data_IF_911692496171
#
_entry.id   IF_911692496171
#
_cell.length_a   1.000
_cell.length_b   1.000
_cell.length_c   1.000
_cell.angle_alpha   90.00
_cell.angle_beta   90.00
_cell.angle_gamma   90.00
#
_symmetry.space_group_name_H-M   'P 1'
#
loop_
_entity.id
_entity.type
_entity.pdbx_description
1 polymer ?
#
# COMPACT_ATOMS: atom_id res chain seq x y z
N UNK A 1 -27.74 0.92 -24.33
CA UNK A 1 -28.24 0.41 -22.70
C UNK A 1 -26.66 0.38 -22.40
N UNK A 2 -25.85 1.53 -21.84
CA UNK A 2 -24.56 1.39 -21.11
C UNK A 2 -24.56 0.14 -19.92
N UNK A 3 -23.92 -0.93 -20.17
CA UNK A 3 -23.76 -1.76 -19.13
C UNK A 3 -22.48 -1.33 -18.40
N UNK A 4 -22.82 -0.63 -17.53
CA UNK A 4 -21.99 -0.18 -16.14
C UNK A 4 -21.41 -1.46 -15.22
N UNK A 5 -19.87 -1.43 -16.32
CA UNK A 5 -19.32 -2.53 -15.62
C UNK A 5 -18.93 -2.23 -14.36
N UNK A 6 -19.33 -1.96 -13.12
CA UNK A 6 -18.45 -1.55 -11.75
C UNK A 6 -16.91 -2.24 -11.47
N UNK A 7 -17.19 -3.40 -12.11
CA UNK A 7 -15.56 -4.21 -12.02
C UNK A 7 -15.76 -5.51 -12.73
N UNK A 8 -14.73 -5.74 -13.33
CA UNK A 8 -14.76 -7.16 -14.19
C UNK A 8 -13.34 -7.55 -13.61
N UNK A 9 -13.51 -8.91 -12.87
CA UNK A 9 -12.49 -9.86 -12.02
C UNK A 9 -12.20 -10.56 -13.44
N UNK A 10 -10.57 -11.50 -13.49
CA UNK A 10 -10.14 -11.82 -14.14
C UNK A 10 -10.20 -13.51 -13.60
N UNK A 11 -11.06 -14.08 -14.52
CA UNK A 11 -11.42 -15.68 -14.22
C UNK A 11 -10.34 -16.45 -14.02
N UNK A 12 -9.36 -16.46 -14.81
CA UNK A 12 -7.98 -16.87 -14.81
C UNK A 12 -7.19 -16.16 -15.31
N UNK A 13 -5.80 -16.16 -14.37
CA UNK A 13 -4.99 -15.36 -14.29
C UNK A 13 -3.72 -15.89 -13.67
N UNK A 14 -2.07 -16.01 -14.10
CA UNK A 14 -1.20 -16.38 -13.58
C UNK A 14 -0.42 -15.14 -12.96
N UNK A 15 -0.64 -14.51 -11.89
CA UNK A 15 -0.15 -13.80 -10.90
C UNK A 15 0.79 -14.11 -9.70
N UNK A 16 1.80 -14.86 -10.55
CA UNK A 16 3.11 -15.49 -9.75
C UNK A 16 4.20 -14.01 -9.82
N UNK A 17 4.55 -13.84 -8.57
CA UNK A 17 5.87 -13.21 -8.76
C UNK A 17 6.38 -12.97 -9.69
N UNK A 18 6.63 -14.47 -10.44
CA UNK A 18 7.90 -14.55 -11.84
C UNK A 18 6.81 -13.61 -12.81
N UNK A 19 5.87 -13.98 -13.24
CA UNK A 19 4.88 -13.67 -14.35
C UNK A 19 4.50 -12.13 -13.91
N UNK A 20 4.60 -11.39 -13.02
CA UNK A 20 4.50 -9.81 -12.26
C UNK A 20 5.75 -9.05 -12.81
N UNK A 21 6.84 -9.78 -12.55
CA UNK A 21 7.71 -9.13 -12.99
C UNK A 21 8.33 -9.37 -14.52
N UNK A 22 8.06 -10.78 -15.41
CA UNK A 22 7.90 -10.45 -16.94
C UNK A 22 6.78 -9.52 -17.48
N UNK A 23 6.16 -9.32 -16.45
CA UNK A 23 4.95 -8.55 -17.54
C UNK A 23 5.11 -6.72 -17.47
N UNK A 24 5.27 -6.35 -15.88
CA UNK A 24 5.63 -5.48 -15.80
C UNK A 24 6.74 -4.54 -15.05
N UNK A 25 7.99 -5.61 -15.13
CA UNK A 25 9.32 -4.98 -14.58
C UNK A 25 9.23 -4.53 -13.00
N UNK A 26 8.47 -5.36 -12.03
CA UNK A 26 8.10 -5.56 -10.76
C UNK A 26 8.94 -6.54 -10.04
N UNK A 27 9.07 -6.63 -9.18
CA UNK A 27 10.08 -7.77 -8.36
C UNK A 27 9.10 -7.70 -6.84
N UNK A 28 8.05 -7.90 -6.93
CA UNK A 28 7.37 -8.39 -5.47
C UNK A 28 7.81 -9.24 -4.88
N UNK A 29 8.02 -9.24 -3.39
CA UNK A 29 8.18 -10.37 -2.65
C UNK A 29 10.01 -10.64 -2.23
N UNK A 30 10.60 -9.76 -2.34
CA UNK A 30 12.00 -9.90 -2.38
C UNK A 30 12.51 -9.42 -1.25
N UNK A 31 11.90 -8.73 -0.15
CA UNK A 31 12.08 -8.64 1.26
C UNK A 31 10.75 -9.07 2.29
N UNK A 32 10.11 -9.97 1.56
CA UNK A 32 8.95 -10.25 1.78
C UNK A 32 8.46 -11.95 2.12
N UNK A 33 9.90 -12.80 1.64
CA UNK A 33 9.84 -14.06 1.20
C UNK A 33 8.80 -14.58 0.54
N UNK A 34 8.87 -14.08 -0.91
CA UNK A 34 7.84 -14.01 -2.20
C UNK A 34 6.28 -14.10 -1.60
N UNK A 35 6.07 -13.58 -0.73
CA UNK A 35 4.62 -13.10 -0.42
C UNK A 35 3.93 -12.70 -1.73
N UNK A 36 2.55 -12.75 -2.25
CA UNK A 36 1.70 -12.34 -3.21
C UNK A 36 0.75 -11.03 -2.38
N UNK A 37 0.86 -10.28 -3.38
CA UNK A 37 -0.35 -9.31 -2.92
C UNK A 37 -1.92 -9.62 -2.76
N UNK A 38 -2.26 -9.33 -2.61
CA UNK A 38 -4.08 -9.70 -1.99
C UNK A 38 -4.80 -8.85 -3.37
N UNK A 39 -4.66 -7.60 -4.17
CA UNK A 39 -5.20 -7.69 -5.24
C UNK A 39 -4.34 -6.70 -6.01
N UNK A 40 -4.71 -7.07 -7.78
CA UNK A 40 -3.85 -6.25 -8.85
C UNK A 40 -5.22 -5.78 -9.76
N UNK A 41 -4.77 -4.33 -9.67
CA UNK A 41 -6.07 -3.40 -10.58
C UNK A 41 -5.57 -2.78 -11.59
N UNK A 42 -6.22 -2.64 -12.25
CA UNK A 42 -5.90 -2.31 -13.54
C UNK A 42 -7.15 -1.61 -13.87
N UNK A 43 -6.51 -0.25 -13.79
CA UNK A 43 -7.65 1.63 -14.07
C UNK A 43 -6.93 1.79 -15.23
N UNK A 44 -7.56 2.13 -15.97
CA UNK A 44 -7.29 2.79 -17.59
C UNK A 44 -5.92 2.23 -18.04
N UNK A 45 -4.84 2.55 -18.27
CA UNK A 45 -3.29 2.38 -18.54
C UNK A 45 -2.89 2.14 -17.66
N UNK A 46 -2.78 2.37 -15.97
CA UNK A 46 -2.12 2.48 -14.60
C UNK A 46 -2.37 0.63 -14.51
N UNK A 47 -1.49 0.25 -13.37
CA UNK A 47 -1.69 -0.83 -12.88
C UNK A 47 -1.02 -0.76 -11.02
N UNK A 48 -1.94 -1.29 -10.49
CA UNK A 48 -2.07 -0.77 -9.42
C UNK A 48 -2.05 -2.30 -8.43
N UNK A 49 -0.90 -2.21 -7.44
CA UNK A 49 -0.35 -3.06 -6.71
C UNK A 49 -0.93 -3.45 -5.22
N UNK A 50 -2.16 -3.84 -4.55
CA UNK A 50 -2.27 -3.57 -3.30
C UNK A 50 -2.72 -4.71 -2.48
N UNK A 51 -2.26 -4.13 -1.12
CA UNK A 51 -2.58 -4.78 -0.19
C UNK A 51 -3.47 -4.40 0.92
N UNK A 52 -3.79 -5.16 1.50
CA UNK A 52 -4.92 -4.46 2.51
C UNK A 52 -4.78 -4.90 3.82
N UNK A 53 -4.69 -4.56 4.79
CA UNK A 53 -4.92 -4.75 6.29
C UNK A 53 -6.36 -4.46 6.74
N UNK A 54 -6.66 -5.16 7.29
CA UNK A 54 -7.96 -4.66 8.68
C UNK A 54 -7.28 -5.06 10.12
N UNK A 55 -7.37 -3.77 10.92
CA UNK A 55 -6.42 -3.82 11.62
C UNK A 55 -7.46 -3.91 13.38
N UNK A 56 -7.93 -5.10 14.04
CA UNK A 56 -9.05 -5.07 14.63
C UNK A 56 -8.32 -5.18 16.05
N UNK A 57 -7.03 -5.55 16.08
CA UNK A 57 -6.54 -5.79 17.37
C UNK A 57 -5.02 -4.80 17.75
N UNK A 58 -4.95 -4.42 18.84
CA UNK A 58 -3.80 -3.59 19.21
C UNK A 58 -2.55 -4.28 19.58
N UNK A 59 -1.29 -4.02 19.66
CA UNK A 59 0.08 -3.96 19.81
C UNK A 59 1.17 -4.86 19.20
N UNK A 60 2.02 -5.79 19.83
CA UNK A 60 2.83 -5.96 18.81
C UNK A 60 3.03 -6.57 17.14
N UNK A 61 1.72 -7.07 16.96
CA UNK A 61 1.60 -7.57 15.43
C UNK A 61 1.07 -6.34 15.10
N UNK A 62 0.30 -5.63 15.29
CA UNK A 62 -0.22 -4.26 14.85
C UNK A 62 0.92 -3.46 14.08
N UNK A 63 1.96 -3.07 14.81
CA UNK A 63 2.79 -2.63 14.59
C UNK A 63 3.42 -3.58 13.39
N UNK A 64 3.73 -4.88 13.31
CA UNK A 64 4.31 -5.89 11.91
C UNK A 64 3.50 -5.32 11.20
N UNK A 65 2.63 -5.19 10.82
CA UNK A 65 1.31 -5.17 9.87
C UNK A 65 1.99 -3.84 8.84
N UNK A 66 2.09 -2.67 10.05
CA UNK A 66 2.62 -1.17 9.41
C UNK A 66 3.68 -1.25 8.89
N UNK A 67 4.12 -1.83 8.95
CA UNK A 67 5.80 -1.86 8.90
C UNK A 67 5.77 -2.85 7.30
N UNK A 68 5.02 -3.91 7.32
CA UNK A 68 4.89 -4.83 6.07
C UNK A 68 4.47 -3.89 4.99
N UNK A 69 3.27 -2.83 5.51
CA UNK A 69 2.42 -2.28 4.88
C UNK A 69 3.13 -0.80 4.02
N UNK A 70 4.38 -0.56 5.01
CA UNK A 70 5.17 0.83 4.49
C UNK A 70 6.58 0.11 3.99
N UNK A 71 7.05 -1.67 3.94
CA UNK A 71 7.97 -1.96 2.95
C UNK A 71 6.93 -1.86 1.29
N UNK A 72 6.25 -2.77 1.36
CA UNK A 72 5.50 -2.54 0.16
C UNK A 72 5.68 -1.05 -0.61
N UNK A 73 4.97 0.07 -0.06
CA UNK A 73 5.32 1.01 -0.75
C UNK A 73 6.34 1.36 -1.06
N UNK A 74 7.43 0.74 -0.16
CA UNK A 74 8.68 1.76 -0.83
C UNK A 74 9.11 0.83 -2.27
N UNK A 75 8.84 -0.33 -2.63
CA UNK A 75 9.03 -0.61 -3.66
C UNK A 75 9.02 0.02 -4.75
N UNK A 76 10.58 0.67 -5.72
CA UNK A 76 9.80 1.22 -6.60
C UNK A 76 9.63 0.47 -7.47
N UNK A 77 8.56 1.54 -9.08
CA UNK A 77 7.87 0.90 -9.49
C UNK A 77 7.97 1.51 -10.93
N UNK A 78 7.91 1.18 -12.40
CA UNK A 78 7.74 2.07 -13.29
C UNK A 78 6.39 3.09 -13.44
N UNK A 79 6.46 4.08 -14.14
CA UNK A 79 5.88 5.61 -14.13
C UNK A 79 4.35 4.97 -13.92
N UNK A 80 3.89 3.47 -14.57
CA UNK A 80 2.34 3.51 -14.65
C UNK A 80 1.98 1.95 -13.75
N UNK A 81 2.94 2.00 -12.64
CA UNK A 81 2.98 0.85 -11.53
C UNK A 81 3.08 1.49 -9.78
N UNK A 82 1.91 0.95 -9.55
CA UNK A 82 1.17 1.89 -8.28
C UNK A 82 1.48 0.95 -6.84
N UNK A 83 2.08 0.70 -6.38
CA UNK A 83 1.98 -0.06 -5.27
C UNK A 83 1.04 1.00 -4.05
N UNK A 84 -0.04 -0.26 -3.50
CA UNK A 84 -1.05 0.59 -2.62
C UNK A 84 -1.07 -0.20 -1.40
N UNK A 85 -0.66 0.59 -0.21
CA UNK A 85 -0.99 0.09 0.84
C UNK A 85 -2.42 0.69 1.53
N UNK A 86 -3.29 -0.16 1.11
CA UNK A 86 -4.68 0.05 2.32
C UNK A 86 -4.86 -0.09 3.83
N UNK A 87 -4.95 0.46 4.39
CA UNK A 87 -5.21 0.24 5.73
C UNK A 87 -6.60 0.94 6.39
N UNK A 88 -7.82 0.52 6.90
CA UNK A 88 -8.78 0.48 7.23
C UNK A 88 -8.89 0.77 8.75
N UNK A 89 -10.05 1.58 9.16
CA UNK A 89 -10.28 1.90 10.58
C UNK A 89 -9.40 3.34 11.28
N UNK A 90 -9.76 3.12 12.19
CA UNK A 90 -9.38 4.61 13.12
C UNK A 90 -7.67 4.15 12.93
N UNK A 91 -6.92 3.38 12.88
CA UNK A 91 -5.36 2.92 13.20
C UNK A 91 -4.41 3.43 11.73
N UNK A 92 -5.46 4.10 10.49
CA UNK A 92 -4.38 4.56 9.67
C UNK A 92 -4.31 5.94 10.20
N UNK A 93 -5.95 6.75 10.73
CA UNK A 93 -5.81 7.69 10.81
C UNK A 93 -5.09 8.04 11.87
N UNK A 94 -4.48 7.38 13.27
CA UNK A 94 -3.49 7.29 14.18
C UNK A 94 -2.18 7.67 13.55
N UNK A 95 -1.58 6.64 12.39
CA UNK A 95 -0.56 6.86 11.83
C UNK A 95 -0.51 8.38 11.28
N UNK A 96 -1.15 8.93 10.45
CA UNK A 96 -1.39 9.85 9.35
C UNK A 96 -1.84 11.59 10.45
N UNK A 97 -1.72 11.54 11.68
CA UNK A 97 -1.87 12.47 13.03
C UNK A 97 -0.69 12.96 13.32
N UNK A 98 0.60 12.22 13.07
CA UNK A 98 1.37 12.54 13.23
C UNK A 98 2.34 13.84 12.70
N UNK A 99 1.17 14.06 11.28
CA UNK A 99 1.84 15.18 10.23
C UNK A 99 2.51 16.45 11.02
N UNK A 100 1.39 16.86 12.23
CA UNK A 100 1.98 17.86 12.74
C UNK A 100 2.46 18.33 14.61
N UNK A 101 2.52 17.04 14.69
CA UNK A 101 3.16 16.59 15.83
C UNK A 101 4.89 16.52 16.40
N UNK A 102 5.21 16.04 14.68
CA UNK A 102 6.90 15.77 14.93
C UNK A 102 7.69 17.16 14.94
N UNK A 103 7.61 17.76 16.37
CA UNK A 103 9.21 18.27 16.34
C UNK A 103 10.68 17.50 16.72
N UNK A 104 11.77 17.73 16.19
CA UNK A 104 12.71 17.28 16.62
C UNK A 104 13.21 16.91 17.92
N UNK A 105 11.95 15.64 18.51
CA UNK A 105 12.28 15.09 19.70
C UNK A 105 13.40 14.04 19.49
N UNK A 106 14.77 13.90 20.04
CA UNK A 106 15.88 12.85 20.24
C UNK A 106 14.64 11.40 20.43
N UNK A 107 14.06 11.25 21.59
CA UNK A 107 12.82 10.42 21.89
C UNK A 107 11.72 9.97 20.83
N UNK A 108 11.88 9.38 19.80
CA UNK A 108 10.18 9.52 19.24
C UNK A 108 9.69 8.17 19.55
N UNK A 109 8.31 8.09 20.12
CA UNK A 109 7.38 6.81 20.21
C UNK A 109 7.56 5.78 18.51
N UNK A 110 7.05 4.66 18.72
CA UNK A 110 6.98 3.86 17.82
C UNK A 110 6.16 4.09 16.06
N UNK A 111 5.11 4.94 16.81
CA UNK A 111 3.93 5.26 16.09
C UNK A 111 4.63 6.50 15.00
N UNK A 112 5.70 7.33 16.05
CA UNK A 112 6.27 8.95 15.02
C UNK A 112 7.07 8.16 14.22
N UNK A 113 8.34 7.14 14.56
CA UNK A 113 9.22 6.45 13.31
C UNK A 113 8.13 6.04 12.36
N UNK A 114 7.26 4.92 12.71
CA UNK A 114 6.66 4.69 11.46
C UNK A 114 5.88 5.31 10.74
N UNK A 115 5.42 6.90 11.10
CA UNK A 115 4.89 8.27 10.43
C UNK A 115 5.99 8.08 9.35
N UNK A 116 7.63 8.35 10.15
CA UNK A 116 8.62 9.65 9.75
C UNK A 116 8.52 8.27 7.98
N UNK A 117 8.77 7.23 8.67
CA UNK A 117 9.25 5.79 7.71
C UNK A 117 8.33 6.34 6.63
N UNK A 118 6.70 6.00 6.50
CA UNK A 118 5.94 6.66 6.08
C UNK A 118 5.94 7.44 5.24
N UNK A 119 6.05 8.54 5.19
CA UNK A 119 6.46 10.12 4.88
C UNK A 119 7.26 10.07 4.27
N UNK A 120 8.61 9.19 4.66
CA UNK A 120 10.06 9.52 3.79
C UNK A 120 9.74 8.41 2.18
N UNK A 121 9.17 7.85 2.65
CA UNK A 121 8.63 6.35 1.45
C UNK A 121 7.37 7.38 0.65
N UNK A 122 6.98 7.68 0.81
CA UNK A 122 5.72 8.22 -0.01
C UNK A 122 6.59 9.65 -1.07
N UNK A 123 7.18 10.14 -0.17
CA UNK A 123 7.99 11.80 -1.02
C UNK A 123 9.35 11.22 -1.78
N UNK A 124 9.61 10.12 -1.48
CA UNK A 124 10.76 9.22 -2.89
C UNK A 124 9.89 8.27 -3.58
N UNK A 125 9.09 7.58 -3.43
CA UNK A 125 8.15 7.05 -4.64
C UNK A 125 7.00 7.41 -4.43
N UNK A 126 7.01 8.81 -5.28
CA UNK A 126 5.34 9.92 -5.05
C UNK A 126 4.42 8.65 -5.83
N UNK A 127 4.82 7.94 -6.97
CA UNK A 127 3.87 6.74 -6.90
C UNK A 127 2.77 5.91 -6.56
N UNK A 128 3.67 6.14 -5.30
CA UNK A 128 3.00 4.62 -4.67
C UNK A 128 2.13 5.58 -3.39
N UNK A 129 1.18 4.68 -3.00
CA UNK A 129 0.11 5.33 -2.15
C UNK A 129 -0.61 4.66 -0.57
N UNK A 130 -0.76 5.15 0.38
CA UNK A 130 -1.28 4.82 1.49
C UNK A 130 -2.35 5.33 1.57
N UNK A 131 -3.39 4.59 1.75
CA UNK A 131 -5.32 4.89 1.53
C UNK A 131 -5.42 4.04 3.06
N UNK A 132 -6.24 5.33 3.31
CA UNK A 132 -7.49 4.75 4.49
C UNK A 132 -8.72 4.04 3.37
N UNK A 133 -9.97 3.82 4.32
CA UNK A 133 -11.21 3.55 3.12
C UNK A 133 -11.91 5.35 2.37
N UNK A 134 -11.80 5.67 2.89
CA UNK A 134 -11.73 7.45 2.37
C UNK A 134 -11.04 8.03 1.14
N UNK A 135 -9.75 7.61 1.31
CA UNK A 135 -8.21 7.38 0.25
C UNK A 135 -8.72 6.47 -0.80
N UNK A 136 -8.71 4.96 -0.83
CA UNK A 136 -9.14 4.06 -1.47
C UNK A 136 -10.10 4.66 -2.16
N UNK A 137 -11.23 4.90 -1.58
CA UNK A 137 -12.96 5.03 -2.46
C UNK A 137 -12.13 6.14 -3.62
N UNK A 138 -11.21 7.80 -2.76
CA UNK A 138 -11.21 8.59 -3.76
C UNK A 138 -10.38 8.35 -4.93
N UNK A 139 -9.36 7.03 -4.88
CA UNK A 139 -8.35 6.41 -5.51
C UNK A 139 -9.22 5.72 -6.99
N UNK A 140 -10.11 4.94 -6.81
CA UNK A 140 -10.57 4.25 -7.51
C UNK A 140 -12.29 4.68 -8.51
N UNK A 141 -12.83 5.85 -7.39
CA UNK A 141 -14.51 6.04 -7.79
C UNK A 141 -13.61 7.07 -9.04
#
# INVERSE_FOLDING_TARGET
KNKKCMAKFSGSGDFSNKNIKNNFGISIGQRTQGKKLDIIIRKNKDIYFLEAKHLNTGGGEQNKQVLELIEIIKQRSPVRCHFVSFLDGLHSNNILKFDSEIKNKANKTKGEMQYEDLKNTLIKNKNNYWVNTAGFIKLFS
#
